data_IF_408319206976
#
_entry.id   IF_408319206976
#
_cell.length_a   1.000
_cell.length_b   1.000
_cell.length_c   1.000
_cell.angle_alpha   90.00
_cell.angle_beta   90.00
_cell.angle_gamma   90.00
#
_symmetry.space_group_name_H-M   'P 1'
#
loop_
_entity.id
_entity.type
_entity.pdbx_description
1 polymer ?
#
# COMPACT_ATOMS: atom_id res chain seq x y z
N UNK A 1 60.70 6.22 -24.51
CA UNK A 1 59.81 6.41 -25.31
C UNK A 1 58.89 5.65 -25.53
N UNK A 2 57.39 6.31 -25.34
CA UNK A 2 56.33 5.03 -25.18
C UNK A 2 55.75 4.49 -23.33
N UNK A 3 55.66 5.49 -22.65
CA UNK A 3 54.49 5.91 -22.12
C UNK A 3 53.45 6.25 -23.05
N UNK A 4 52.29 5.73 -23.04
CA UNK A 4 51.22 6.35 -23.57
C UNK A 4 50.71 5.36 -24.61
N UNK A 5 50.15 4.32 -23.87
CA UNK A 5 48.56 3.78 -24.55
C UNK A 5 48.09 3.59 -23.21
N UNK A 6 47.36 4.35 -22.59
CA UNK A 6 46.22 4.52 -21.42
C UNK A 6 44.78 4.09 -22.35
N UNK A 7 44.29 3.33 -21.46
CA UNK A 7 42.63 3.90 -21.18
C UNK A 7 42.06 4.44 -22.64
N UNK A 8 41.38 3.54 -23.21
CA UNK A 8 40.49 3.69 -24.44
C UNK A 8 38.89 2.74 -23.89
N UNK A 9 39.30 1.57 -23.10
CA UNK A 9 37.95 0.81 -22.48
C UNK A 9 37.01 1.18 -22.07
N UNK A 10 37.46 2.32 -20.72
CA UNK A 10 36.62 3.10 -19.71
C UNK A 10 34.87 3.90 -20.36
N UNK A 11 35.38 4.17 -21.61
CA UNK A 11 34.62 4.88 -21.95
C UNK A 11 32.92 4.57 -22.10
N UNK A 12 33.00 3.49 -22.94
CA UNK A 12 31.90 2.99 -23.54
C UNK A 12 30.59 2.10 -22.69
N UNK A 13 31.03 2.22 -21.25
CA UNK A 13 30.26 1.41 -20.52
C UNK A 13 29.32 2.33 -20.04
N UNK A 14 29.95 3.16 -19.20
CA UNK A 14 29.27 4.68 -18.88
C UNK A 14 28.10 5.39 -20.10
N UNK A 15 28.80 5.13 -21.03
CA UNK A 15 27.77 6.07 -22.19
C UNK A 15 26.63 5.43 -23.01
N UNK A 16 26.84 3.84 -22.69
CA UNK A 16 25.94 3.22 -23.19
C UNK A 16 24.99 3.68 -22.12
N UNK A 17 25.34 3.34 -20.52
CA UNK A 17 24.46 3.62 -19.29
C UNK A 17 23.78 5.15 -19.52
N UNK A 18 24.04 6.19 -20.33
CA UNK A 18 23.48 7.31 -20.41
C UNK A 18 22.82 7.20 -21.46
N UNK A 19 23.32 6.51 -22.70
CA UNK A 19 22.18 5.99 -23.94
C UNK A 19 21.00 5.65 -23.38
N UNK A 20 21.17 4.59 -22.84
CA UNK A 20 20.17 3.50 -22.33
C UNK A 20 18.92 4.14 -21.35
N UNK A 21 19.54 5.37 -20.63
CA UNK A 21 18.72 6.64 -19.53
C UNK A 21 17.89 7.44 -20.24
N UNK A 22 18.63 7.76 -21.58
CA UNK A 22 17.84 8.97 -22.89
C UNK A 22 17.09 8.16 -23.80
N UNK A 23 17.18 7.02 -24.09
CA UNK A 23 16.67 5.94 -24.60
C UNK A 23 15.44 5.24 -23.69
N UNK A 24 15.23 5.74 -23.04
CA UNK A 24 13.66 5.49 -22.28
C UNK A 24 12.34 6.33 -23.14
N UNK A 25 12.23 5.91 -23.88
CA UNK A 25 11.02 6.62 -24.54
C UNK A 25 9.59 6.64 -23.42
N UNK A 26 9.41 8.37 -23.15
CA UNK A 26 8.64 8.36 -22.11
C UNK A 26 7.28 7.15 -22.49
N UNK A 27 6.56 7.16 -21.78
CA UNK A 27 5.72 5.50 -22.21
C UNK A 27 4.54 6.33 -22.68
N UNK A 28 4.23 5.34 -23.84
CA UNK A 28 3.11 5.95 -24.79
C UNK A 28 1.60 6.25 -23.98
N UNK A 29 0.88 6.81 -24.29
CA UNK A 29 -0.12 7.40 -24.05
C UNK A 29 -1.00 6.46 -24.15
N UNK A 30 -0.93 5.20 -24.82
CA UNK A 30 -1.45 3.72 -24.92
C UNK A 30 -1.36 3.10 -23.82
N UNK A 31 -0.09 2.83 -23.37
CA UNK A 31 0.73 2.29 -22.23
C UNK A 31 0.15 2.97 -20.97
N UNK A 32 -0.42 4.45 -20.65
CA UNK A 32 -0.08 4.70 -19.41
C UNK A 32 -1.70 4.63 -19.04
N UNK A 33 -2.73 4.63 -20.22
CA UNK A 33 -4.11 4.74 -20.17
C UNK A 33 -4.30 3.17 -19.75
N UNK A 34 -3.61 2.23 -20.33
CA UNK A 34 -3.64 0.54 -20.49
C UNK A 34 -3.43 0.60 -18.69
N UNK A 35 -2.57 0.95 -18.22
CA UNK A 35 -1.79 0.93 -16.59
C UNK A 35 -3.41 1.80 -15.42
N UNK A 36 -3.66 2.99 -15.90
CA UNK A 36 -4.80 3.78 -15.26
C UNK A 36 -6.18 2.86 -15.43
N UNK A 37 -6.78 1.97 -16.91
CA UNK A 37 -7.61 1.13 -16.66
C UNK A 37 -7.64 0.18 -15.79
N UNK A 38 -6.45 -0.67 -15.74
CA UNK A 38 -5.95 -1.29 -14.54
C UNK A 38 -6.30 -1.43 -13.27
N UNK A 39 -5.78 -0.59 -13.00
CA UNK A 39 -5.76 0.52 -11.50
C UNK A 39 -6.88 0.11 -11.09
N UNK A 40 -8.24 1.36 -12.32
CA UNK A 40 -9.38 1.65 -11.58
C UNK A 40 -10.13 0.56 -11.50
N UNK A 41 -10.11 -0.63 -12.44
CA UNK A 41 -10.49 -1.88 -11.89
C UNK A 41 -9.92 -2.64 -11.35
N UNK A 42 -8.80 -2.86 -10.67
CA UNK A 42 -8.73 -3.07 -9.89
C UNK A 42 -9.33 -2.50 -8.05
N UNK A 43 -9.24 -1.44 -8.04
CA UNK A 43 -9.94 -0.36 -7.19
C UNK A 43 -11.30 -0.88 -6.70
N UNK A 44 -12.11 -1.05 -8.05
CA UNK A 44 -13.41 -1.41 -7.87
C UNK A 44 -13.56 -2.75 -8.00
N UNK A 45 -12.98 -3.87 -7.94
CA UNK A 45 -12.55 -5.30 -8.03
C UNK A 45 -12.26 -6.09 -6.16
N UNK A 46 -11.81 -4.83 -6.08
CA UNK A 46 -11.21 -5.11 -4.21
C UNK A 46 -12.41 -3.98 -3.61
N UNK A 47 -12.94 -2.85 -3.75
CA UNK A 47 -14.43 -2.63 -3.12
C UNK A 47 -15.32 -3.82 -3.51
N UNK A 48 -15.83 -3.92 -4.27
CA UNK A 48 -16.77 -4.90 -4.91
C UNK A 48 -16.58 -6.17 -4.10
N UNK A 49 -15.42 -6.76 -3.79
CA UNK A 49 -15.34 -7.73 -2.95
C UNK A 49 -15.56 -7.60 -1.38
N UNK A 50 -15.21 -6.64 -1.16
CA UNK A 50 -15.35 -6.13 0.41
C UNK A 50 -16.58 -5.83 0.43
N UNK A 51 -17.46 -4.94 -0.35
CA UNK A 51 -18.75 -5.32 0.02
C UNK A 51 -19.55 -6.50 0.04
N UNK A 52 -19.06 -7.43 -1.15
CA UNK A 52 -19.84 -9.07 -1.11
C UNK A 52 -19.60 -9.46 0.07
N UNK A 53 -18.09 -9.57 0.69
CA UNK A 53 -17.71 -9.94 2.53
C UNK A 53 -18.33 -9.98 3.40
N UNK A 54 -18.62 -8.18 3.68
CA UNK A 54 -19.72 -7.86 4.32
C UNK A 54 -20.86 -8.70 4.35
N UNK A 55 -21.62 -8.45 3.56
CA UNK A 55 -22.54 -8.80 3.22
C UNK A 55 -22.91 -10.55 3.61
N UNK A 56 -21.64 -11.51 3.30
CA UNK A 56 -22.04 -12.78 3.82
C UNK A 56 -21.35 -12.83 5.51
N UNK A 57 -20.39 -12.41 5.45
CA UNK A 57 -19.46 -12.45 6.88
C UNK A 57 -18.46 -11.99 7.24
N UNK A 58 -18.70 -11.04 8.89
CA UNK A 58 -17.43 -10.48 9.59
C UNK A 58 -16.09 -11.00 9.21
N UNK A 59 -15.69 -12.79 9.68
CA UNK A 59 -15.03 -13.19 9.49
C UNK A 59 -13.88 -13.33 7.80
N UNK A 60 -15.22 -13.40 6.96
CA UNK A 60 -14.47 -12.99 5.56
C UNK A 60 -13.66 -11.65 4.88
N UNK A 61 -14.79 -10.61 5.59
CA UNK A 61 -13.94 -9.21 5.36
C UNK A 61 -13.05 -8.86 6.35
N UNK A 62 -12.78 -9.62 7.53
CA UNK A 62 -11.65 -9.48 8.07
C UNK A 62 -10.34 -9.94 7.52
N UNK A 63 -10.65 -11.49 7.23
CA UNK A 63 -9.71 -12.16 6.25
C UNK A 63 -9.60 -11.49 4.57
N UNK A 64 -10.29 -11.31 4.28
CA UNK A 64 -9.92 -10.17 2.69
C UNK A 64 -8.93 -8.67 3.04
N UNK A 65 -9.12 -8.10 4.25
CA UNK A 65 -8.46 -6.84 4.61
C UNK A 65 -6.99 -7.32 5.25
N UNK A 66 -7.27 -8.68 6.22
CA UNK A 66 -5.84 -8.92 6.49
C UNK A 66 -5.09 -9.57 5.15
N UNK A 67 -5.25 -9.88 4.05
CA UNK A 67 -4.71 -10.55 2.84
C UNK A 67 -4.20 -9.54 1.94
N UNK A 68 -5.06 -8.32 1.86
CA UNK A 68 -4.98 -7.64 1.27
C UNK A 68 -3.66 -6.60 1.64
N UNK A 69 -3.94 -6.35 2.87
CA UNK A 69 -2.47 -5.64 3.58
C UNK A 69 -1.19 -6.40 3.63
N UNK A 70 -1.30 -7.87 4.10
CA UNK A 70 -0.14 -8.99 3.31
C UNK A 70 0.76 -8.87 2.09
N UNK A 71 -0.55 -8.82 0.51
CA UNK A 71 -0.41 -8.70 -0.61
C UNK A 71 0.40 -7.11 -0.96
N UNK A 72 -0.18 -6.09 -0.36
CA UNK A 72 0.40 -5.14 -0.59
C UNK A 72 1.68 -4.88 0.08
N UNK A 73 2.48 -5.57 0.76
CA UNK A 73 3.80 -5.64 1.52
C UNK A 73 4.39 -6.10 0.60
N UNK A 74 4.28 -7.54 -0.41
CA UNK A 74 4.80 -8.08 -1.32
C UNK A 74 4.83 -7.49 -2.51
N UNK A 75 3.80 -6.98 -2.99
CA UNK A 75 3.71 -5.81 -4.35
C UNK A 75 4.29 -4.25 -4.16
N UNK A 76 4.70 -3.85 -3.00
CA UNK A 76 5.46 -2.56 -3.04
C UNK A 76 6.29 -2.02 -3.90
N UNK A 77 7.45 -3.44 -4.22
CA UNK A 77 8.48 -2.49 -5.04
C UNK A 77 8.19 -2.37 -6.23
N UNK A 78 6.87 -3.26 -6.87
CA UNK A 78 6.94 -2.87 -8.20
C UNK A 78 6.40 -1.74 -8.56
N UNK A 79 6.60 -0.36 -9.53
CA UNK A 79 6.61 0.14 -9.16
C UNK A 79 5.61 0.56 -10.90
N UNK A 80 4.79 1.45 -11.00
CA UNK A 80 4.07 1.39 -12.22
C UNK A 80 3.86 3.12 -12.50
N UNK A 81 3.03 3.23 -13.96
CA UNK A 81 2.70 4.53 -14.55
C UNK A 81 1.31 4.57 -14.04
N UNK A 82 0.67 5.50 -13.21
CA UNK A 82 -0.63 6.14 -12.97
C UNK A 82 -0.82 7.56 -13.49
N UNK A 83 -1.51 7.65 -14.08
CA UNK A 83 -2.14 9.34 -14.60
C UNK A 83 -1.06 10.34 -15.26
N UNK A 84 0.34 9.30 -15.09
CA UNK A 84 1.37 10.52 -15.74
C UNK A 84 2.29 10.15 -14.67
N UNK A 85 2.35 9.49 -14.01
CA UNK A 85 2.93 9.31 -12.37
C UNK A 85 3.38 8.15 -11.93
N UNK A 86 4.74 8.45 -11.56
CA UNK A 86 5.20 6.98 -10.53
C UNK A 86 4.14 6.81 -9.60
N UNK A 87 4.08 5.53 -9.47
CA UNK A 87 3.14 4.97 -7.92
C UNK A 87 3.56 3.55 -8.08
N UNK A 88 3.30 3.11 -6.73
CA UNK A 88 3.57 1.76 -6.62
C UNK A 88 2.05 0.52 -6.99
N UNK A 89 2.09 -0.80 -7.35
CA UNK A 89 1.04 -1.60 -7.67
C UNK A 89 0.31 -2.06 -6.05
N UNK A 90 0.96 -1.76 -5.16
CA UNK A 90 0.85 -1.88 -3.68
C UNK A 90 -0.66 -0.59 -3.22
N UNK A 91 -0.47 0.31 -3.71
CA UNK A 91 -1.41 1.31 -3.63
C UNK A 91 -2.95 1.14 -4.12
N UNK A 92 -3.31 0.11 -5.02
CA UNK A 92 -4.59 -0.21 -5.33
C UNK A 92 -5.09 -1.41 -4.17
N UNK A 93 -4.34 -2.42 -3.40
CA UNK A 93 -4.29 -3.11 -2.66
C UNK A 93 -4.96 -1.98 -1.20
N UNK A 94 -3.98 -0.69 -0.72
CA UNK A 94 -4.32 0.09 0.15
C UNK A 94 -5.61 0.53 0.06
N UNK A 95 -5.91 0.71 -1.11
CA UNK A 95 -7.29 1.30 -1.40
C UNK A 95 -8.45 0.31 -1.20
N UNK A 96 -8.15 -0.99 -1.17
CA UNK A 96 -9.39 -1.66 -0.75
C UNK A 96 -9.20 -2.27 0.84
N UNK A 97 -7.85 -2.70 1.25
CA UNK A 97 -7.65 -2.31 2.76
C UNK A 97 -8.48 -1.91 3.95
N UNK A 98 -8.17 -0.19 3.25
CA UNK A 98 -8.59 1.21 3.74
C UNK A 98 -10.61 1.22 4.07
N UNK A 99 -10.58 0.82 2.42
CA UNK A 99 -12.36 0.76 2.31
C UNK A 99 -12.82 -0.46 3.12
N UNK A 100 -11.99 -2.36 3.47
CA UNK A 100 -12.77 -3.03 4.09
C UNK A 100 -12.56 -2.66 5.94
N UNK A 101 -11.49 -2.40 6.00
CA UNK A 101 -11.11 -1.82 7.59
C UNK A 101 -12.67 -0.50 7.81
N UNK A 102 -12.64 0.09 6.89
CA UNK A 102 -13.65 1.43 7.08
C UNK A 102 -15.34 0.58 7.20
N UNK A 103 -16.03 -0.21 6.37
CA UNK A 103 -16.37 -0.73 6.69
C UNK A 103 -16.62 -1.49 7.84
N UNK A 104 -15.88 -2.32 8.60
CA UNK A 104 -15.52 -2.89 9.37
C UNK A 104 -15.88 -2.27 10.69
N UNK A 105 -15.35 -1.06 10.74
CA UNK A 105 -15.48 -0.07 11.32
C UNK A 105 -16.91 0.58 11.40
N UNK A 106 -17.71 0.98 11.11
CA UNK A 106 -18.76 1.13 10.74
C UNK A 106 -20.00 0.30 10.72
N UNK A 107 -19.48 -1.29 10.55
CA UNK A 107 -20.54 -2.05 10.79
C UNK A 107 -20.60 -2.67 12.00
N UNK A 108 -19.42 -2.85 12.96
CA UNK A 108 -18.63 -3.52 13.83
C UNK A 108 -18.48 -3.07 15.07
N UNK A 109 -18.14 -1.62 14.70
CA UNK A 109 -17.41 -0.74 15.85
C UNK A 109 -16.37 -0.17 15.89
N UNK A 110 -15.54 0.49 16.71
CA UNK A 110 -14.44 0.33 17.24
C UNK A 110 -13.65 -0.39 17.99
N UNK A 111 -14.04 -0.93 18.49
CA UNK A 111 -13.13 -2.48 19.72
C UNK A 111 -13.64 -3.31 18.16
N UNK A 112 -14.35 -3.69 17.66
CA UNK A 112 -13.77 -4.53 16.65
C UNK A 112 -13.15 -4.36 15.83
N UNK A 113 -12.80 -3.43 15.58
CA UNK A 113 -11.58 -2.71 14.57
C UNK A 113 -10.50 -2.93 15.18
N UNK A 114 -10.35 -2.41 16.42
CA UNK A 114 -9.28 -2.30 16.82
C UNK A 114 -8.53 -3.95 17.18
N UNK A 115 -9.57 -4.81 17.09
CA UNK A 115 -9.15 -6.28 17.23
C UNK A 115 -8.88 -6.91 15.45
N UNK A 116 -9.27 -6.52 14.71
CA UNK A 116 -9.06 -6.79 13.38
C UNK A 116 -7.46 -5.84 13.14
N UNK A 117 -7.26 -4.59 13.42
CA UNK A 117 -5.62 -3.94 12.98
C UNK A 117 -4.54 -4.70 13.83
N UNK A 118 -5.06 -4.98 14.80
CA UNK A 118 -4.02 -5.90 15.93
C UNK A 118 -3.79 -7.15 14.85
N UNK A 119 -4.64 -8.25 14.51
CA UNK A 119 -4.60 -9.18 13.89
C UNK A 119 -3.90 -9.10 12.03
N UNK A 120 -4.12 -7.82 11.76
CA UNK A 120 -3.29 -7.78 10.12
C UNK A 120 -1.68 -7.23 10.57
N UNK A 121 -1.88 -6.92 11.84
CA UNK A 121 -0.61 -6.65 12.58
C UNK A 121 0.30 -7.53 12.85
N UNK A 122 -0.62 -8.78 13.14
CA UNK A 122 0.30 -10.48 13.73
C UNK A 122 0.13 -11.00 12.32
N UNK A 123 -0.76 -10.82 11.51
CA UNK A 123 -0.50 -11.35 9.82
C UNK A 123 0.99 -10.68 9.13
N UNK A 124 1.19 -9.54 9.29
CA UNK A 124 2.13 -9.11 8.70
C UNK A 124 3.30 -9.48 9.16
N UNK A 125 3.87 -9.22 10.77
CA UNK A 125 4.37 -9.95 11.25
C UNK A 125 5.11 -11.58 10.80
N UNK A 126 4.15 -12.35 11.15
CA UNK A 126 3.99 -13.49 10.47
C UNK A 126 4.35 -13.79 8.92
N UNK A 127 4.11 -13.47 7.99
CA UNK A 127 4.50 -13.32 6.63
C UNK A 127 5.73 -13.10 6.31
N UNK A 128 6.58 -11.44 6.99
CA UNK A 128 7.68 -10.81 7.06
C UNK A 128 7.96 -12.16 7.91
N UNK A 129 8.03 -12.93 8.98
CA UNK A 129 9.32 -13.71 9.41
C UNK A 129 9.06 -15.30 8.29
N UNK A 130 8.31 -15.75 8.59
CA UNK A 130 8.14 -17.00 6.99
C UNK A 130 8.47 -16.47 5.72
N UNK A 131 8.83 -16.08 5.13
CA UNK A 131 9.57 -14.72 3.99
C UNK A 131 11.11 -15.22 4.11
N UNK A 132 11.64 -14.68 5.03
CA UNK A 132 13.05 -15.57 5.55
C UNK A 132 12.95 -16.79 6.19
N UNK A 133 12.73 -17.38 6.44
CA UNK A 133 12.51 -19.07 6.95
C UNK A 133 12.80 -19.21 5.43
N UNK A 134 11.97 -19.02 4.75
CA UNK A 134 11.39 -19.67 3.28
C UNK A 134 13.10 -19.32 2.37
N UNK A 135 13.84 -18.09 2.62
CA UNK A 135 14.75 -17.59 2.08
C UNK A 135 16.32 -18.38 2.16
N UNK A 136 15.89 -18.86 4.05
CA UNK A 136 16.94 -19.24 4.45
C UNK A 136 17.45 -21.02 4.35
N UNK A 137 16.16 -21.40 3.65
CA UNK A 137 16.13 -22.86 2.89
C UNK A 137 17.16 -23.13 2.57
N UNK A 138 18.09 -24.00 2.29
CA UNK A 138 19.29 -24.19 0.96
C UNK A 138 18.54 -24.94 -0.06
N UNK A 139 18.54 -23.97 -0.94
CA UNK A 139 17.97 -24.68 -2.56
C UNK A 139 18.34 -25.84 -2.79
N UNK A 140 17.07 -26.68 -2.74
CA UNK A 140 17.23 -28.28 -3.80
C UNK A 140 18.17 -28.44 -4.93
N UNK A 141 19.19 -29.54 -5.51
CA UNK A 141 19.21 -29.30 -7.15
C UNK A 141 18.38 -29.36 -7.99
N UNK A 142 16.81 -29.35 -7.65
CA UNK A 142 16.01 -29.29 -8.47
C UNK A 142 15.29 -27.66 -8.77
N UNK A 143 15.72 -27.12 -7.28
CA UNK A 143 14.84 -25.46 -7.27
C UNK A 143 15.35 -24.54 -7.96
N UNK A 144 14.79 -24.31 -9.10
CA UNK A 144 14.90 -22.77 -10.28
C UNK A 144 14.22 -21.46 -9.71
N UNK A 145 13.28 -21.73 -8.89
CA UNK A 145 12.68 -20.52 -7.90
C UNK A 145 13.24 -20.20 -6.94
N UNK A 146 14.33 -20.17 -6.15
CA UNK A 146 15.63 -19.51 -5.56
C UNK A 146 15.91 -17.92 -5.92
N UNK A 147 16.48 -17.62 -6.86
CA UNK A 147 16.75 -16.89 -7.65
C UNK A 147 15.74 -15.73 -7.62
N UNK A 148 14.39 -15.93 -7.74
CA UNK A 148 13.40 -15.07 -7.97
C UNK A 148 12.52 -14.70 -6.62
N UNK A 149 12.96 -15.78 -5.57
CA UNK A 149 12.25 -16.01 -4.16
C UNK A 149 13.37 -14.68 -3.59
N UNK A 150 14.39 -14.86 -4.06
CA UNK A 150 15.81 -14.20 -3.15
C UNK A 150 15.55 -12.79 -3.62
N UNK A 151 15.13 -12.70 -4.68
CA UNK A 151 15.11 -11.25 -5.57
C UNK A 151 14.27 -10.28 -5.26
N UNK A 152 12.78 -11.27 -5.15
CA UNK A 152 11.69 -10.27 -4.83
C UNK A 152 11.69 -10.00 -3.10
N UNK A 153 11.78 -11.26 -2.15
CA UNK A 153 11.73 -11.25 -0.38
C UNK A 153 13.23 -11.27 -0.17
N UNK A 154 14.47 -10.39 -0.13
CA UNK A 154 15.82 -9.77 0.43
C UNK A 154 15.75 -8.52 0.98
N UNK A 155 14.74 -7.71 0.27
CA UNK A 155 14.31 -6.40 0.38
C UNK A 155 12.81 -6.99 1.62
N UNK A 156 12.49 -7.68 1.95
CA UNK A 156 11.20 -8.12 2.83
C UNK A 156 11.12 -7.55 4.38
N UNK A 157 12.47 -8.23 4.72
CA UNK A 157 12.75 -7.65 6.25
C UNK A 157 12.39 -5.91 6.37
N UNK A 158 12.95 -5.27 5.63
CA UNK A 158 13.22 -4.11 5.51
C UNK A 158 11.62 -3.53 5.45
N UNK A 159 11.00 -4.19 4.26
CA UNK A 159 9.70 -3.36 4.20
C UNK A 159 8.46 -3.85 5.13
N UNK A 160 8.80 -4.98 5.59
CA UNK A 160 7.79 -5.55 7.00
C UNK A 160 7.89 -4.73 8.15
N UNK A 161 9.03 -4.87 8.68
CA UNK A 161 9.67 -4.28 9.74
C UNK A 161 9.27 -2.55 9.73
N UNK A 162 9.31 -1.52 8.52
CA UNK A 162 8.63 -0.46 8.50
C UNK A 162 7.32 -0.27 8.46
N UNK A 163 6.84 -1.51 7.35
CA UNK A 163 5.26 -1.39 8.01
C UNK A 163 4.55 -1.19 9.24
N UNK A 164 5.01 -2.43 9.65
CA UNK A 164 4.72 -2.75 11.42
C UNK A 164 4.95 -1.43 12.34
N UNK A 165 6.23 -1.09 11.96
CA UNK A 165 6.31 0.36 13.02
C UNK A 165 5.64 1.18 12.52
N UNK A 166 5.48 2.29 11.48
CA UNK A 166 4.64 3.05 10.95
C UNK A 166 3.10 2.76 11.03
N UNK A 167 3.02 1.62 10.68
CA UNK A 167 1.52 1.73 10.93
C UNK A 167 1.00 1.46 12.17
N UNK A 168 2.04 1.34 13.17
CA UNK A 168 1.71 1.32 14.75
C UNK A 168 1.69 3.04 15.37
N UNK A 169 2.66 3.39 14.98
CA UNK A 169 2.68 4.92 14.73
C UNK A 169 1.99 5.92 14.31
N UNK A 170 1.40 5.29 12.67
CA UNK A 170 -0.32 6.01 12.21
C UNK A 170 -1.13 5.68 12.79
N UNK A 171 -1.68 3.94 13.34
CA UNK A 171 -2.45 4.18 14.47
C UNK A 171 -2.35 4.95 15.77
N UNK A 172 -1.77 5.24 16.26
CA UNK A 172 -1.58 6.01 17.57
C UNK A 172 -2.02 8.04 17.02
N UNK A 173 -1.03 8.07 15.60
CA UNK A 173 -1.82 9.37 15.59
C UNK A 173 -2.92 9.63 15.15
N UNK A 174 -4.02 8.83 14.77
CA UNK A 174 -5.10 8.60 13.91
C UNK A 174 -6.12 9.00 15.18
N UNK A 175 -5.73 7.92 15.99
CA UNK A 175 -6.39 7.95 17.75
C UNK A 175 -6.47 9.36 18.19
N UNK A 176 -5.50 10.07 18.46
CA UNK A 176 -5.40 10.89 19.04
C UNK A 176 -5.96 12.00 18.04
N UNK A 177 -5.83 12.14 16.72
CA UNK A 177 -6.31 13.47 16.07
C UNK A 177 -7.70 12.93 15.94
N UNK A 178 -8.53 11.96 16.08
CA UNK A 178 -10.18 11.58 16.34
C UNK A 178 -10.76 12.28 17.61
N UNK A 179 -9.69 12.06 18.83
CA UNK A 179 -10.04 13.03 20.18
C UNK A 179 -10.35 14.06 20.07
N UNK A 180 -9.14 14.81 19.29
CA UNK A 180 -8.55 15.83 19.09
C UNK A 180 -10.11 16.54 18.29
N UNK A 181 -9.88 16.29 17.04
CA UNK A 181 -11.30 16.57 16.37
C UNK A 181 -12.82 16.60 17.14
N UNK A 182 -12.52 15.58 18.10
CA UNK A 182 -14.13 15.67 18.79
C UNK A 182 -14.44 16.27 19.53
N UNK A 183 -13.39 17.12 19.86
CA UNK A 183 -13.46 18.12 21.05
C UNK A 183 -13.64 19.25 20.16
N UNK A 184 -12.96 19.37 19.09
CA UNK A 184 -12.68 20.45 18.64
C UNK A 184 -13.90 21.16 17.73
N UNK A 185 -14.65 20.46 17.39
CA UNK A 185 -16.26 20.12 16.40
C UNK A 185 -17.14 19.21 16.70
N UNK A 186 -17.37 19.28 17.61
CA UNK A 186 -18.55 18.52 18.78
C UNK A 186 -19.60 18.46 17.60
N UNK A 187 -20.23 19.41 17.00
CA UNK A 187 -20.96 19.32 16.04
C UNK A 187 -21.00 18.92 14.46
N UNK A 188 -19.83 18.33 14.50
CA UNK A 188 -19.65 17.34 13.06
C UNK A 188 -19.63 15.83 13.33
N UNK A 189 -20.05 15.35 12.24
CA UNK A 189 -20.92 14.13 12.10
C UNK A 189 -19.69 12.85 12.61
N UNK A 190 -19.88 11.65 13.39
CA UNK A 190 -18.56 11.03 13.35
C UNK A 190 -18.41 10.27 11.87
N UNK A 191 -18.27 10.25 11.17
CA UNK A 191 -17.94 9.64 9.68
C UNK A 191 -16.49 10.79 9.29
N UNK A 192 -17.65 12.16 9.49
CA UNK A 192 -16.37 12.70 8.75
C UNK A 192 -15.44 13.10 9.67
N UNK A 193 -15.53 13.07 10.88
CA UNK A 193 -14.63 13.12 11.75
C UNK A 193 -13.29 12.15 11.58
N UNK A 194 -14.10 10.95 11.37
CA UNK A 194 -13.08 10.07 11.32
C UNK A 194 -12.68 10.41 9.69
N UNK A 195 -12.74 10.61 8.96
CA UNK A 195 -12.22 10.69 7.72
C UNK A 195 -11.36 11.99 8.11
N UNK A 196 -11.22 13.14 8.36
CA UNK A 196 -10.32 13.84 8.29
C UNK A 196 -9.12 13.18 9.22
N UNK A 197 -9.49 12.28 10.19
CA UNK A 197 -8.53 11.85 11.19
C UNK A 197 -7.68 11.28 10.09
N UNK A 198 -8.35 10.03 9.60
CA UNK A 198 -7.97 9.30 8.69
C UNK A 198 -6.78 9.96 7.65
N UNK A 199 -7.38 10.86 7.48
CA UNK A 199 -6.50 11.43 6.31
C UNK A 199 -5.24 12.71 6.63
N UNK A 200 -5.26 12.99 7.92
CA UNK A 200 -4.19 13.41 8.49
C UNK A 200 -3.30 12.05 9.07
N UNK A 201 -3.33 11.05 9.47
CA UNK A 201 -2.74 10.59 9.99
C UNK A 201 -1.85 9.49 8.16
N UNK A 202 -2.74 9.50 7.33
CA UNK A 202 -1.93 8.88 6.12
C UNK A 202 -0.89 9.70 5.72
N UNK A 203 -0.53 11.29 5.88
CA UNK A 203 0.23 11.68 5.28
C UNK A 203 1.63 11.37 5.99
N UNK A 204 1.45 10.85 7.94
CA UNK A 204 2.45 10.61 8.61
C UNK A 204 2.95 9.10 8.39
N UNK A 205 1.60 8.55 7.74
CA UNK A 205 1.93 6.84 7.33
C UNK A 205 2.97 6.94 6.10
N UNK A 206 2.22 7.34 5.01
CA UNK A 206 3.13 7.08 4.13
C UNK A 206 4.63 7.62 3.52
N UNK A 207 4.54 9.44 4.23
CA UNK A 207 5.90 9.46 4.52
C UNK A 207 7.10 8.89 5.65
N UNK A 208 6.59 8.24 6.07
CA UNK A 208 7.10 7.61 7.47
C UNK A 208 7.64 5.98 6.16
N UNK A 209 6.53 5.89 6.01
CA UNK A 209 6.73 4.50 5.37
C UNK A 209 7.85 4.47 3.84
N UNK A 210 7.52 5.12 3.51
CA UNK A 210 8.75 5.85 1.86
C UNK A 210 10.37 5.75 2.41
N UNK A 211 10.29 6.62 3.65
CA UNK A 211 11.23 7.09 4.26
C UNK A 211 12.26 5.53 4.38
N UNK A 212 11.33 5.44 5.64
CA UNK A 212 11.91 3.42 6.31
C UNK A 212 12.28 2.48 4.93
N UNK A 213 11.03 1.96 4.32
CA UNK A 213 11.15 0.94 3.26
C UNK A 213 11.77 0.98 2.09
N UNK A 214 11.24 2.20 1.32
CA UNK A 214 11.71 2.61 0.20
C UNK A 214 13.21 3.38 -0.12
N UNK A 215 13.32 4.07 0.99
CA UNK A 215 14.97 5.34 0.47
C UNK A 215 15.71 4.31 0.38
N UNK A 216 16.48 4.71 -1.25
CA UNK A 216 17.67 4.45 -1.61
C UNK A 216 17.11 2.85 -2.24
N UNK A 217 16.21 2.38 -2.97
CA UNK A 217 15.48 1.59 -3.44
C UNK A 217 14.44 2.01 -4.64
N UNK A 218 13.20 3.11 -3.92
CA UNK A 218 12.46 3.74 -5.27
C UNK A 218 13.76 5.23 -5.37
N UNK A 219 13.30 5.14 -6.79
CA UNK A 219 13.50 6.57 -7.28
C UNK A 219 12.48 7.53 -7.21
N UNK A 220 12.38 8.95 -7.23
CA UNK A 220 11.31 9.81 -7.14
C UNK A 220 10.40 9.58 -5.92
N UNK A 221 11.26 9.28 -4.70
CA UNK A 221 10.78 9.29 -3.33
C UNK A 221 9.22 10.16 -2.99
N UNK A 222 9.58 11.33 -3.48
CA UNK A 222 8.66 12.86 -3.33
C UNK A 222 7.70 12.89 -4.45
N UNK A 223 7.47 11.88 -5.50
CA UNK A 223 6.35 11.83 -6.57
C UNK A 223 5.61 11.01 -6.22
N UNK A 224 6.04 9.67 -5.63
CA UNK A 224 5.52 8.87 -4.89
C UNK A 224 5.28 8.99 -3.98
N UNK A 225 5.10 9.76 -2.97
CA UNK A 225 4.75 9.90 -1.89
C UNK A 225 3.52 11.12 -1.91
N UNK A 226 3.72 11.74 -3.33
CA UNK A 226 2.12 12.49 -3.29
C UNK A 226 1.27 11.90 -4.01
N UNK A 227 1.51 10.76 -4.86
CA UNK A 227 0.41 10.30 -5.57
C UNK A 227 -0.21 9.12 -4.69
N UNK A 228 0.83 8.53 -3.90
CA UNK A 228 0.69 7.20 -2.71
C UNK A 228 -0.63 7.80 -2.08
N UNK A 229 -0.41 9.49 -1.58
CA UNK A 229 -1.26 10.18 -0.77
C UNK A 229 -2.46 10.46 -1.19
N UNK A 230 -2.43 10.78 -1.89
CA UNK A 230 -3.52 11.48 -2.97
C UNK A 230 -4.55 9.86 -3.43
N UNK A 231 -4.06 9.00 -3.68
CA UNK A 231 -4.70 7.77 -3.44
C UNK A 231 -5.34 7.45 -2.68
N UNK A 232 -4.61 7.13 -1.77
CA UNK A 232 -5.60 7.19 0.13
C UNK A 232 -6.49 8.28 -0.07
N UNK A 233 -6.21 9.91 -0.05
CA UNK A 233 -6.56 10.64 0.51
C UNK A 233 -8.07 10.93 -0.39
N UNK A 234 -8.14 10.38 -1.37
CA UNK A 234 -9.63 10.17 -2.18
C UNK A 234 -10.23 9.24 -1.86
N UNK A 235 -9.60 8.13 -2.01
CA UNK A 235 -10.08 6.87 -1.20
C UNK A 235 -10.76 7.09 -0.25
N UNK A 236 -10.06 7.65 1.06
CA UNK A 236 -10.68 7.42 2.29
C UNK A 236 -12.13 8.93 2.44
N UNK A 237 -11.67 9.74 1.48
CA UNK A 237 -13.21 10.92 1.16
C UNK A 237 -13.93 10.23 0.06
N UNK A 238 -14.17 9.46 -0.41
CA UNK A 238 -15.06 8.69 -1.07
C UNK A 238 -15.82 7.57 -0.09
N UNK A 239 -14.90 6.96 0.28
CA UNK A 239 -15.77 5.65 0.86
C UNK A 239 -16.36 5.88 2.11
N UNK A 240 -15.33 6.58 3.01
CA UNK A 240 -15.92 7.10 4.80
C UNK A 240 -17.99 7.43 4.33
N UNK A 241 -18.17 8.38 3.25
CA UNK A 241 -19.40 8.43 2.86
C UNK A 241 -20.75 7.51 2.32
N UNK A 242 -19.72 6.88 1.68
CA UNK A 242 -20.10 5.18 1.32
C UNK A 242 -20.78 4.23 1.74
N UNK A 243 -19.84 3.89 3.01
CA UNK A 243 -19.86 3.17 4.16
C UNK A 243 -21.15 3.07 4.82
N UNK A 244 -21.38 4.23 4.94
CA UNK A 244 -22.14 4.84 6.04
C UNK A 244 -23.12 4.65 5.41
N UNK A 245 -23.82 5.23 4.09
CA UNK A 245 -24.65 4.79 3.31
C UNK A 245 -25.21 3.62 3.22
N UNK A 246 -24.29 2.02 2.56
CA UNK A 246 -24.76 1.31 2.72
C UNK A 246 -24.99 0.25 3.64
N UNK A 247 -24.28 0.90 5.11
CA UNK A 247 -24.58 0.54 6.44
C UNK A 247 -26.16 1.25 6.87
N UNK A 248 -26.15 1.98 6.49
CA UNK A 248 -27.66 2.55 6.97
C UNK A 248 -28.74 2.19 6.33
N UNK A 249 -28.56 1.82 4.66
CA UNK A 249 -30.03 1.20 4.06
C UNK A 249 -29.67 -0.59 4.47
N UNK A 250 -28.99 -0.99 4.73
CA UNK A 250 -29.19 -2.40 5.09
C UNK A 250 -30.00 -3.06 6.46
N UNK A 251 -29.28 -2.02 7.33
CA UNK A 251 -30.08 -1.35 8.80
C UNK A 251 -31.64 -1.46 8.41
N UNK A 252 -32.20 -1.07 7.74
CA UNK A 252 -33.49 -0.59 7.49
C UNK A 252 -34.16 -1.74 6.79
N UNK A 253 -33.58 -2.79 5.88
CA UNK A 253 -34.02 -4.00 5.49
C UNK A 253 -33.92 -5.39 6.33
N UNK A 254 -33.18 -5.21 7.47
CA UNK A 254 -33.49 -5.97 8.35
C UNK A 254 -34.44 -5.79 9.59
N UNK A 255 -35.20 -4.62 9.52
CA UNK A 255 -36.76 -4.39 10.43
C UNK A 255 -37.75 -4.44 9.70
#
# INVERSE_FOLDING_TARGET
MQCLLGDQRAGSVHSQRFLSLLSSKPPTMIFMIHNTLLFLFGCLFTASMGLWAHRFSRDLLAGLAMLQVVLANLFVLKQIHLFGFNATASDLLSVGACFAVNLFHEGYGKVATQRLIKAMWVCMAFTGVISQVVLFYEPSQYDFMHKHYHALLSNSPRIFLASLVVFYISQQINLRLYRWFREAFPQQSLPMANAFSLGISQIADTALFLFAALYGIASQLLELFIISYLIKAITILLFSPFSAFVLKNERFTRE
#
